data_IF_502435333298
#
_entry.id   IF_502435333298
#
_cell.length_a   1.000
_cell.length_b   1.000
_cell.length_c   1.000
_cell.angle_alpha   90.00
_cell.angle_beta   90.00
_cell.angle_gamma   90.00
#
_symmetry.space_group_name_H-M   'P 1'
#
loop_
_entity.id
_entity.type
_entity.pdbx_description
1 polymer ?
2 non-polymer ?
3 non-polymer ?
4 water ?
#
# COMPACT_ATOMS: atom_id res chain seq x y z
N UNK A 23 -25.59 -7.10 -16.59
CA UNK A 23 -24.36 -7.84 -16.30
C UNK A 23 -23.26 -7.49 -17.30
N UNK A 24 -23.49 -7.84 -18.56
CA UNK A 24 -22.53 -7.55 -19.62
C UNK A 24 -22.79 -6.21 -20.31
N UNK A 25 -24.05 -5.75 -20.31
CA UNK A 25 -24.38 -4.46 -20.89
C UNK A 25 -23.96 -3.29 -20.00
N UNK A 26 -23.47 -3.56 -18.80
CA UNK A 26 -22.99 -2.51 -17.89
C UNK A 26 -21.92 -3.09 -16.99
N UNK A 27 -20.70 -3.25 -17.50
CA UNK A 27 -19.64 -3.85 -16.68
C UNK A 27 -19.29 -3.05 -15.45
N UNK A 28 -19.44 -1.72 -15.50
CA UNK A 28 -19.17 -0.91 -14.31
C UNK A 28 -20.21 -1.13 -13.23
N UNK A 29 -21.44 -1.48 -13.61
CA UNK A 29 -22.46 -1.81 -12.61
C UNK A 29 -22.17 -3.16 -11.97
N UNK A 30 -21.75 -4.15 -12.78
CA UNK A 30 -21.41 -5.46 -12.22
C UNK A 30 -20.22 -5.36 -11.27
N UNK A 31 -19.34 -4.39 -11.48
CA UNK A 31 -18.24 -4.18 -10.56
C UNK A 31 -18.74 -3.73 -9.19
N UNK A 32 -19.68 -2.79 -9.16
CA UNK A 32 -20.24 -2.34 -7.89
C UNK A 32 -21.03 -3.44 -7.19
N UNK A 33 -21.53 -4.42 -7.94
CA UNK A 33 -22.21 -5.54 -7.31
C UNK A 33 -21.23 -6.40 -6.53
N UNK A 34 -20.16 -6.85 -7.19
CA UNK A 34 -19.18 -7.70 -6.54
C UNK A 34 -18.38 -6.95 -5.48
N UNK A 35 -18.46 -5.62 -5.45
CA UNK A 35 -17.83 -4.89 -4.37
C UNK A 35 -18.61 -5.06 -3.07
N UNK A 36 -19.94 -4.95 -3.15
CA UNK A 36 -20.77 -5.08 -1.97
C UNK A 36 -20.96 -6.53 -1.59
N UNK A 37 -21.09 -7.42 -2.58
CA UNK A 37 -21.39 -8.82 -2.29
C UNK A 37 -20.17 -9.57 -1.77
N UNK A 38 -18.99 -9.31 -2.34
CA UNK A 38 -17.79 -9.98 -1.86
C UNK A 38 -17.49 -9.60 -0.41
N UNK A 39 -17.71 -8.34 -0.05
CA UNK A 39 -17.53 -7.90 1.32
C UNK A 39 -18.41 -8.71 2.27
N UNK A 40 -19.72 -8.77 1.98
CA UNK A 40 -20.64 -9.53 2.81
C UNK A 40 -20.49 -11.03 2.62
N UNK A 41 -19.75 -11.49 1.61
CA UNK A 41 -19.53 -12.92 1.45
C UNK A 41 -18.72 -13.48 2.62
N UNK A 42 -17.91 -12.64 3.26
CA UNK A 42 -17.07 -13.08 4.36
C UNK A 42 -17.32 -12.33 5.66
N UNK A 43 -17.81 -11.09 5.61
CA UNK A 43 -18.02 -10.32 6.83
C UNK A 43 -19.09 -10.93 7.73
N UNK A 44 -20.04 -11.66 7.14
CA UNK A 44 -21.09 -12.30 7.90
C UNK A 44 -20.78 -13.70 8.37
N UNK A 45 -19.53 -14.15 8.25
CA UNK A 45 -19.19 -15.51 8.66
C UNK A 45 -19.05 -15.65 10.16
N UNK A 46 -18.64 -14.58 10.85
CA UNK A 46 -18.45 -14.65 12.30
C UNK A 46 -18.39 -13.24 12.87
N UNK A 47 -18.83 -13.10 14.12
CA UNK A 47 -18.75 -11.82 14.80
C UNK A 47 -19.71 -10.80 14.20
N UNK A 48 -19.22 -9.57 14.08
CA UNK A 48 -20.02 -8.51 13.48
C UNK A 48 -20.30 -8.82 12.01
N UNK A 49 -21.57 -8.98 11.68
CA UNK A 49 -21.96 -9.39 10.33
C UNK A 49 -21.74 -8.31 9.29
N UNK A 50 -21.36 -7.10 9.69
CA UNK A 50 -21.18 -5.99 8.75
C UNK A 50 -19.74 -5.49 8.69
N UNK A 51 -18.80 -6.17 9.35
CA UNK A 51 -17.41 -5.74 9.39
C UNK A 51 -16.50 -6.95 9.27
N UNK A 52 -15.32 -6.72 8.71
CA UNK A 52 -14.33 -7.77 8.48
C UNK A 52 -13.31 -7.75 9.62
N UNK A 53 -13.14 -8.88 10.29
CA UNK A 53 -12.06 -9.03 11.25
C UNK A 53 -10.80 -9.52 10.53
N UNK A 54 -9.75 -9.79 11.31
CA UNK A 54 -8.51 -10.27 10.70
C UNK A 54 -8.70 -11.63 10.03
N UNK A 55 -9.57 -12.47 10.58
CA UNK A 55 -9.82 -13.79 9.98
C UNK A 55 -10.57 -13.65 8.66
N UNK A 56 -11.59 -12.81 8.62
CA UNK A 56 -12.38 -12.66 7.40
C UNK A 56 -11.63 -11.87 6.33
N UNK A 57 -10.81 -10.90 6.74
CA UNK A 57 -9.96 -10.20 5.78
C UNK A 57 -8.98 -11.15 5.11
N UNK A 58 -8.63 -12.24 5.79
CA UNK A 58 -7.69 -13.21 5.22
C UNK A 58 -8.36 -14.06 4.14
N UNK A 59 -9.59 -14.50 4.39
CA UNK A 59 -10.28 -15.33 3.39
C UNK A 59 -10.66 -14.52 2.16
N UNK A 60 -11.13 -13.29 2.35
CA UNK A 60 -11.55 -12.46 1.22
C UNK A 60 -10.38 -12.20 0.28
N UNK A 61 -9.25 -11.75 0.83
CA UNK A 61 -8.09 -11.46 0.00
C UNK A 61 -7.54 -12.71 -0.66
N UNK A 62 -7.60 -13.86 0.02
CA UNK A 62 -7.05 -15.09 -0.54
C UNK A 62 -7.92 -15.63 -1.68
N UNK A 63 -9.23 -15.70 -1.45
CA UNK A 63 -10.13 -16.33 -2.41
C UNK A 63 -10.60 -15.38 -3.51
N UNK A 64 -10.58 -14.07 -3.28
CA UNK A 64 -11.10 -13.12 -4.25
C UNK A 64 -10.03 -12.24 -4.88
N UNK A 65 -8.89 -12.04 -4.23
CA UNK A 65 -7.76 -11.29 -4.81
C UNK A 65 -6.49 -12.12 -4.69
N UNK A 66 -6.43 -13.28 -5.36
CA UNK A 66 -5.23 -14.14 -5.20
C UNK A 66 -3.97 -13.52 -5.78
N UNK A 67 -4.09 -12.79 -6.90
CA UNK A 67 -2.92 -12.17 -7.52
C UNK A 67 -2.32 -11.09 -6.65
N UNK A 68 -3.10 -10.52 -5.72
CA UNK A 68 -2.59 -9.44 -4.89
C UNK A 68 -1.61 -9.97 -3.85
N UNK A 69 -1.94 -11.10 -3.23
CA UNK A 69 -1.13 -11.60 -2.12
C UNK A 69 0.12 -12.30 -2.62
N UNK A 70 -0.02 -13.21 -3.58
CA UNK A 70 1.06 -14.12 -3.87
C UNK A 70 1.04 -15.24 -2.84
N UNK A 71 2.20 -15.70 -2.40
CA UNK A 71 2.24 -16.67 -1.31
C UNK A 71 1.88 -16.00 0.01
N UNK A 72 2.63 -14.94 0.36
CA UNK A 72 2.43 -14.16 1.57
C UNK A 72 2.46 -14.99 2.85
N UNK A 73 1.41 -14.82 3.67
CA UNK A 73 1.22 -15.50 4.96
C UNK A 73 2.37 -15.18 5.92
N UNK A 74 2.67 -13.90 6.05
CA UNK A 74 3.64 -13.44 7.04
C UNK A 74 2.98 -13.06 8.36
N UNK A 75 1.65 -13.01 8.41
CA UNK A 75 0.91 -12.71 9.64
C UNK A 75 1.25 -11.35 10.22
N UNK A 76 2.52 -11.11 10.54
CA UNK A 76 2.92 -9.80 11.03
C UNK A 76 2.64 -8.71 9.99
N UNK A 77 2.95 -8.97 8.73
CA UNK A 77 2.55 -8.05 7.67
C UNK A 77 1.05 -8.03 7.50
N UNK A 78 0.38 -9.16 7.75
CA UNK A 78 -1.07 -9.18 7.73
C UNK A 78 -1.64 -8.33 8.87
N UNK A 79 -0.99 -8.36 10.04
CA UNK A 79 -1.37 -7.46 11.11
C UNK A 79 -1.08 -6.01 10.73
N UNK A 80 0.01 -5.77 9.98
CA UNK A 80 0.28 -4.43 9.48
C UNK A 80 -0.79 -3.98 8.50
N UNK A 81 -1.14 -4.86 7.55
CA UNK A 81 -2.21 -4.54 6.61
C UNK A 81 -3.53 -4.33 7.33
N UNK A 82 -3.84 -5.21 8.29
CA UNK A 82 -5.06 -5.04 9.07
C UNK A 82 -5.03 -3.74 9.87
N UNK A 83 -3.86 -3.32 10.34
CA UNK A 83 -3.76 -2.08 11.10
C UNK A 83 -3.79 -0.84 10.19
N UNK A 84 -3.27 -0.96 8.97
CA UNK A 84 -3.30 0.19 8.06
C UNK A 84 -4.70 0.45 7.53
N UNK A 85 -5.44 -0.61 7.20
CA UNK A 85 -6.80 -0.44 6.71
C UNK A 85 -7.73 0.04 7.81
N UNK A 86 -7.60 -0.52 9.00
CA UNK A 86 -8.45 -0.15 10.13
C UNK A 86 -8.10 1.26 10.61
N UNK A 87 -8.74 2.26 10.01
CA UNK A 87 -8.40 3.66 10.32
C UNK A 87 -8.98 4.10 11.66
N UNK A 88 -10.25 3.74 11.93
CA UNK A 88 -10.88 4.15 13.18
C UNK A 88 -10.40 3.34 14.38
N UNK A 89 -9.53 2.34 14.16
CA UNK A 89 -8.90 1.57 15.23
C UNK A 89 -9.95 0.88 16.11
N UNK A 90 -10.70 -0.03 15.49
CA UNK A 90 -11.66 -0.86 16.21
C UNK A 90 -11.46 -2.34 15.94
N UNK A 91 -10.27 -2.71 15.44
CA UNK A 91 -9.90 -4.10 15.14
C UNK A 91 -10.84 -4.75 14.13
N UNK A 92 -11.52 -3.93 13.31
CA UNK A 92 -12.42 -4.43 12.28
C UNK A 92 -12.18 -3.62 11.01
N UNK A 93 -12.74 -4.12 9.91
CA UNK A 93 -12.68 -3.43 8.62
C UNK A 93 -14.12 -3.32 8.12
N UNK A 94 -14.71 -2.13 8.25
CA UNK A 94 -16.06 -1.90 7.78
C UNK A 94 -16.05 -1.70 6.27
N UNK A 95 -17.24 -1.45 5.70
CA UNK A 95 -17.33 -1.24 4.26
C UNK A 95 -16.70 0.08 3.83
N UNK A 96 -16.58 1.05 4.74
CA UNK A 96 -15.90 2.30 4.42
C UNK A 96 -14.43 2.05 4.13
N UNK A 97 -13.73 1.43 5.08
CA UNK A 97 -12.32 1.13 4.88
C UNK A 97 -12.10 0.08 3.79
N UNK A 98 -13.10 -0.78 3.57
CA UNK A 98 -13.00 -1.76 2.50
C UNK A 98 -12.96 -1.08 1.13
N UNK A 99 -13.71 0.02 0.98
CA UNK A 99 -13.69 0.77 -0.28
C UNK A 99 -12.41 1.57 -0.44
N UNK A 100 -11.86 2.09 0.65
CA UNK A 100 -10.60 2.83 0.57
C UNK A 100 -9.48 1.92 0.08
N UNK A 101 -9.41 0.70 0.63
CA UNK A 101 -8.38 -0.24 0.22
C UNK A 101 -8.51 -0.61 -1.25
N UNK A 102 -9.74 -0.85 -1.72
CA UNK A 102 -9.95 -1.17 -3.13
C UNK A 102 -9.60 0.03 -4.02
N UNK A 103 -9.92 1.24 -3.56
CA UNK A 103 -9.58 2.43 -4.33
C UNK A 103 -8.07 2.61 -4.43
N UNK A 104 -7.34 2.33 -3.34
CA UNK A 104 -5.88 2.44 -3.37
C UNK A 104 -5.28 1.46 -4.36
N UNK A 105 -5.83 0.25 -4.44
CA UNK A 105 -5.33 -0.73 -5.40
C UNK A 105 -5.69 -0.30 -6.82
N UNK A 106 -6.90 0.21 -7.02
CA UNK A 106 -7.30 0.68 -8.34
C UNK A 106 -6.47 1.89 -8.76
N UNK A 107 -6.16 2.79 -7.81
CA UNK A 107 -5.30 3.93 -8.12
C UNK A 107 -3.93 3.48 -8.57
N UNK A 108 -3.42 2.38 -8.01
CA UNK A 108 -2.14 1.85 -8.47
C UNK A 108 -2.28 1.22 -9.86
N UNK A 109 -3.29 0.36 -10.05
CA UNK A 109 -3.56 -0.20 -11.37
C UNK A 109 -3.67 0.89 -12.43
N UNK A 110 -4.08 2.09 -12.03
CA UNK A 110 -4.14 3.21 -12.96
C UNK A 110 -2.75 3.75 -13.27
N UNK A 111 -1.90 3.88 -12.24
CA UNK A 111 -0.56 4.41 -12.45
C UNK A 111 0.30 3.45 -13.26
N UNK A 112 0.24 2.16 -12.94
CA UNK A 112 1.00 1.18 -13.72
C UNK A 112 0.43 0.98 -15.11
N UNK A 113 -0.87 1.29 -15.31
CA UNK A 113 -1.39 1.40 -16.67
C UNK A 113 -0.69 2.51 -17.43
N UNK A 114 -0.35 3.60 -16.75
CA UNK A 114 0.37 4.71 -17.33
C UNK A 114 1.88 4.55 -17.24
N UNK A 115 2.35 3.35 -16.88
CA UNK A 115 3.77 3.08 -16.80
C UNK A 115 4.48 3.82 -15.68
N UNK A 116 4.16 3.47 -14.43
CA UNK A 116 4.83 4.13 -13.31
C UNK A 116 6.31 3.77 -13.20
N UNK A 117 6.71 2.50 -13.17
CA UNK A 117 8.15 2.21 -12.99
C UNK A 117 8.99 2.47 -14.23
N UNK A 118 8.38 2.59 -15.41
CA UNK A 118 9.14 2.74 -16.64
C UNK A 118 9.13 4.16 -17.21
N UNK A 119 8.14 4.98 -16.87
CA UNK A 119 8.16 6.38 -17.27
C UNK A 119 8.68 7.27 -16.15
N UNK B 24 26.13 2.44 -13.69
CA UNK B 24 27.43 2.23 -14.31
C UNK B 24 27.43 0.93 -15.12
N UNK B 25 28.38 0.04 -14.83
CA UNK B 25 28.50 -1.20 -15.59
C UNK B 25 27.39 -2.18 -15.23
N UNK B 26 27.02 -2.26 -13.95
CA UNK B 26 26.00 -3.19 -13.50
C UNK B 26 24.79 -2.42 -13.01
N UNK B 27 23.61 -2.62 -13.60
CA UNK B 27 22.45 -1.81 -13.18
C UNK B 27 21.91 -2.19 -11.80
N UNK B 28 21.95 -3.48 -11.45
CA UNK B 28 21.43 -3.88 -10.14
C UNK B 28 22.29 -3.36 -9.01
N UNK B 29 23.58 -3.13 -9.26
CA UNK B 29 24.44 -2.53 -8.24
C UNK B 29 24.09 -1.07 -8.01
N UNK B 30 23.92 -0.31 -9.10
CA UNK B 30 23.56 1.10 -8.96
C UNK B 30 22.20 1.26 -8.28
N UNK B 31 21.30 0.29 -8.46
CA UNK B 31 20.02 0.33 -7.77
C UNK B 31 20.20 0.26 -6.26
N UNK B 32 21.13 -0.58 -5.79
CA UNK B 32 21.42 -0.65 -4.37
C UNK B 32 22.10 0.62 -3.87
N UNK B 33 22.87 1.29 -4.73
CA UNK B 33 23.57 2.50 -4.32
C UNK B 33 22.62 3.67 -4.20
N UNK B 34 21.69 3.82 -5.16
CA UNK B 34 20.80 4.97 -5.15
C UNK B 34 19.82 4.90 -3.98
N UNK B 35 19.41 3.70 -3.58
CA UNK B 35 18.48 3.58 -2.46
C UNK B 35 19.11 4.08 -1.16
N UNK B 36 20.41 3.81 -0.98
CA UNK B 36 21.09 4.26 0.23
C UNK B 36 21.34 5.76 0.18
N UNK B 37 21.73 6.27 -1.00
CA UNK B 37 22.04 7.69 -1.12
C UNK B 37 20.78 8.55 -1.14
N UNK B 38 19.72 8.08 -1.80
CA UNK B 38 18.47 8.84 -1.82
C UNK B 38 17.89 8.99 -0.42
N UNK B 39 18.04 7.96 0.42
CA UNK B 39 17.60 8.05 1.79
C UNK B 39 18.36 9.15 2.53
N UNK B 40 19.69 9.13 2.46
CA UNK B 40 20.49 10.17 3.08
C UNK B 40 20.44 11.49 2.33
N UNK B 41 19.94 11.50 1.09
CA UNK B 41 19.76 12.74 0.37
C UNK B 41 18.76 13.66 1.08
N UNK B 42 17.90 13.09 1.92
CA UNK B 42 16.90 13.88 2.66
C UNK B 42 16.92 13.63 4.17
N UNK B 43 17.44 12.50 4.64
CA UNK B 43 17.42 12.22 6.08
C UNK B 43 18.37 13.12 6.85
N UNK B 44 19.41 13.65 6.21
CA UNK B 44 20.36 14.48 6.90
C UNK B 44 20.03 15.96 6.88
N UNK B 45 18.75 16.28 6.64
CA UNK B 45 18.33 17.68 6.55
C UNK B 45 17.83 18.20 7.90
N UNK B 46 16.97 17.46 8.58
CA UNK B 46 16.33 17.92 9.80
C UNK B 46 16.39 16.84 10.87
N UNK B 47 16.88 17.21 12.04
CA UNK B 47 16.82 16.30 13.18
C UNK B 47 17.80 15.15 13.05
N UNK B 48 17.30 13.94 13.26
CA UNK B 48 18.13 12.74 13.19
C UNK B 48 18.70 12.58 11.79
N UNK B 49 20.01 12.40 11.70
CA UNK B 49 20.69 12.31 10.42
C UNK B 49 20.43 11.00 9.69
N UNK B 50 19.83 10.01 10.35
CA UNK B 50 19.62 8.69 9.75
C UNK B 50 18.17 8.25 9.78
N UNK B 51 17.24 9.16 10.07
CA UNK B 51 15.82 8.84 10.07
C UNK B 51 15.04 9.97 9.40
N UNK B 52 14.06 9.60 8.59
CA UNK B 52 13.24 10.56 7.87
C UNK B 52 12.07 11.02 8.72
N UNK B 53 11.82 12.33 8.74
CA UNK B 53 10.61 12.86 9.35
C UNK B 53 9.54 13.02 8.27
N UNK B 54 8.39 13.56 8.66
CA UNK B 54 7.30 13.70 7.70
C UNK B 54 7.63 14.70 6.60
N UNK B 55 8.43 15.72 6.91
CA UNK B 55 8.83 16.69 5.89
C UNK B 55 9.83 16.08 4.93
N UNK B 56 10.84 15.39 5.46
CA UNK B 56 11.84 14.77 4.61
C UNK B 56 11.25 13.63 3.78
N UNK B 57 10.29 12.88 4.34
CA UNK B 57 9.62 11.85 3.56
C UNK B 57 8.82 12.45 2.41
N UNK B 58 8.21 13.62 2.62
CA UNK B 58 7.44 14.25 1.57
C UNK B 58 8.35 14.76 0.46
N UNK B 59 9.53 15.27 0.82
CA UNK B 59 10.49 15.69 -0.20
C UNK B 59 10.97 14.50 -1.02
N UNK B 60 11.25 13.37 -0.37
CA UNK B 60 11.74 12.20 -1.09
C UNK B 60 10.68 11.64 -2.02
N UNK B 61 9.43 11.58 -1.57
CA UNK B 61 8.38 11.01 -2.40
C UNK B 61 8.04 11.90 -3.59
N UNK B 62 7.96 13.22 -3.35
CA UNK B 62 7.58 14.13 -4.43
C UNK B 62 8.71 14.31 -5.43
N UNK B 63 9.95 14.38 -4.97
CA UNK B 63 11.06 14.69 -5.87
C UNK B 63 11.64 13.43 -6.53
N UNK B 64 11.71 12.32 -5.80
CA UNK B 64 12.36 11.11 -6.31
C UNK B 64 11.38 10.09 -6.87
N UNK B 65 10.12 10.11 -6.45
CA UNK B 65 9.09 9.18 -6.95
C UNK B 65 7.84 9.97 -7.34
N UNK B 66 7.92 10.82 -8.37
CA UNK B 66 6.76 11.65 -8.70
C UNK B 66 5.57 10.85 -9.21
N UNK B 67 5.79 9.86 -10.06
CA UNK B 67 4.71 9.08 -10.61
C UNK B 67 4.11 8.08 -9.63
N UNK B 68 4.69 7.95 -8.42
CA UNK B 68 4.07 7.10 -7.41
C UNK B 68 2.85 7.77 -6.80
N UNK B 69 2.87 9.10 -6.70
CA UNK B 69 1.75 9.86 -6.17
C UNK B 69 1.37 10.92 -7.20
N UNK B 70 0.21 10.73 -7.84
CA UNK B 70 -0.23 11.63 -8.89
C UNK B 70 -0.59 13.02 -8.40
N UNK B 71 0.41 13.75 -7.90
CA UNK B 71 0.22 15.10 -7.36
C UNK B 71 -0.85 15.15 -6.27
N UNK B 72 -0.97 14.06 -5.50
CA UNK B 72 -1.94 14.03 -4.41
C UNK B 72 -1.41 14.82 -3.23
N UNK B 73 -2.15 15.85 -2.81
CA UNK B 73 -1.71 16.75 -1.75
C UNK B 73 -2.47 16.53 -0.44
N UNK B 74 -3.23 15.44 -0.33
CA UNK B 74 -4.00 15.17 0.87
C UNK B 74 -3.09 14.99 2.07
N UNK B 75 -2.99 16.01 2.92
CA UNK B 75 -2.15 15.90 4.12
C UNK B 75 -2.65 14.80 5.04
N UNK B 76 -3.97 14.63 5.14
CA UNK B 76 -4.52 13.57 5.98
C UNK B 76 -4.12 12.19 5.45
N UNK B 77 -4.10 12.03 4.13
CA UNK B 77 -3.67 10.75 3.56
C UNK B 77 -2.17 10.58 3.63
N UNK B 78 -1.41 11.69 3.56
CA UNK B 78 0.04 11.59 3.67
C UNK B 78 0.46 11.20 5.08
N UNK B 79 -0.24 11.70 6.09
CA UNK B 79 -0.01 11.27 7.46
C UNK B 79 -0.30 9.79 7.63
N UNK B 80 -1.32 9.29 6.93
CA UNK B 80 -1.63 7.86 6.98
C UNK B 80 -0.47 7.02 6.43
N UNK B 81 0.10 7.45 5.30
CA UNK B 81 1.27 6.76 4.77
C UNK B 81 2.46 6.89 5.71
N UNK B 82 2.55 8.01 6.43
CA UNK B 82 3.62 8.18 7.41
C UNK B 82 3.48 7.20 8.57
N UNK B 83 2.24 7.00 9.05
CA UNK B 83 2.02 6.05 10.14
C UNK B 83 2.03 4.61 9.66
N UNK B 84 1.63 4.36 8.41
CA UNK B 84 1.68 3.00 7.88
C UNK B 84 3.12 2.52 7.70
N UNK B 85 4.06 3.44 7.55
CA UNK B 85 5.47 3.11 7.41
C UNK B 85 6.22 3.13 8.73
N UNK B 86 5.83 4.00 9.66
CA UNK B 86 6.44 4.08 10.98
C UNK B 86 5.95 2.89 11.81
N UNK B 87 6.62 1.75 11.62
CA UNK B 87 6.18 0.52 12.27
C UNK B 87 6.58 0.47 13.74
N UNK B 88 7.72 1.07 14.11
CA UNK B 88 8.16 1.08 15.49
C UNK B 88 7.61 2.25 16.29
N UNK B 89 6.84 3.14 15.65
CA UNK B 89 6.16 4.25 16.30
C UNK B 89 7.14 5.19 17.01
N UNK B 90 8.05 5.76 16.21
CA UNK B 90 8.95 6.80 16.68
C UNK B 90 8.80 8.09 15.90
N UNK B 91 7.67 8.25 15.21
CA UNK B 91 7.34 9.44 14.42
C UNK B 91 8.35 9.69 13.30
N UNK B 92 9.16 8.70 12.97
CA UNK B 92 10.16 8.82 11.92
C UNK B 92 10.21 7.54 11.10
N UNK B 93 10.93 7.60 9.98
CA UNK B 93 11.06 6.48 9.06
C UNK B 93 12.55 6.20 8.90
N UNK B 94 13.03 5.15 9.55
CA UNK B 94 14.43 4.77 9.44
C UNK B 94 14.66 4.01 8.12
N UNK B 95 15.88 3.53 7.93
CA UNK B 95 16.24 2.90 6.67
C UNK B 95 15.56 1.54 6.51
N UNK B 96 15.30 0.84 7.63
CA UNK B 96 14.65 -0.46 7.54
C UNK B 96 13.22 -0.31 7.02
N UNK B 97 12.46 0.64 7.57
CA UNK B 97 11.11 0.89 7.07
C UNK B 97 11.16 1.49 5.67
N UNK B 98 12.26 2.15 5.31
CA UNK B 98 12.41 2.67 3.96
C UNK B 98 12.57 1.53 2.95
N UNK B 99 13.30 0.48 3.33
CA UNK B 99 13.47 -0.66 2.43
C UNK B 99 12.18 -1.46 2.31
N UNK B 100 11.44 -1.61 3.42
CA UNK B 100 10.19 -2.35 3.39
C UNK B 100 9.21 -1.69 2.43
N UNK B 101 9.10 -0.37 2.48
CA UNK B 101 8.17 0.34 1.60
C UNK B 101 8.57 0.20 0.14
N UNK B 102 9.88 0.31 -0.16
CA UNK B 102 10.33 0.16 -1.53
C UNK B 102 10.10 -1.24 -2.05
N UNK B 103 10.35 -2.26 -1.21
CA UNK B 103 10.11 -3.63 -1.63
C UNK B 103 8.62 -3.87 -1.85
N UNK B 104 7.77 -3.29 -1.00
CA UNK B 104 6.33 -3.42 -1.20
C UNK B 104 5.90 -2.84 -2.53
N UNK B 105 6.47 -1.69 -2.91
CA UNK B 105 6.18 -1.11 -4.22
C UNK B 105 6.71 -2.02 -5.32
N UNK B 106 7.95 -2.50 -5.18
CA UNK B 106 8.55 -3.36 -6.19
C UNK B 106 7.77 -4.66 -6.36
N UNK B 107 7.34 -5.27 -5.24
CA UNK B 107 6.51 -6.46 -5.33
C UNK B 107 5.21 -6.19 -6.09
N UNK B 108 4.67 -4.96 -5.96
CA UNK B 108 3.45 -4.63 -6.67
C UNK B 108 3.71 -4.41 -8.15
N UNK B 109 4.80 -3.69 -8.49
CA UNK B 109 5.20 -3.55 -9.88
C UNK B 109 5.32 -4.92 -10.56
N UNK B 110 5.79 -5.92 -9.81
CA UNK B 110 5.92 -7.27 -10.35
C UNK B 110 4.56 -7.85 -10.71
N UNK B 111 3.55 -7.58 -9.90
CA UNK B 111 2.23 -8.16 -10.14
C UNK B 111 1.62 -7.64 -11.44
N UNK B 112 1.73 -6.32 -11.68
CA UNK B 112 1.21 -5.76 -12.92
C UNK B 112 2.06 -6.15 -14.12
N UNK B 113 3.37 -6.32 -13.90
CA UNK B 113 4.23 -6.86 -14.94
C UNK B 113 3.73 -8.23 -15.39
N UNK B 114 3.48 -9.12 -14.42
CA UNK B 114 2.94 -10.44 -14.73
C UNK B 114 1.48 -10.40 -15.12
N UNK B 115 0.78 -9.33 -14.79
CA UNK B 115 -0.64 -9.24 -15.06
C UNK B 115 -1.49 -9.57 -13.85
N UNK B 116 -1.70 -8.58 -12.99
CA UNK B 116 -2.61 -8.68 -11.86
C UNK B 116 -3.95 -9.21 -12.35
N UNK B 117 -5.16 -6.49 -12.95
CA UNK B 117 -6.50 -7.09 -13.08
C UNK B 117 -6.64 -7.81 -14.40
N UNK B 118 -5.70 -7.57 -15.31
CA UNK B 118 -5.71 -8.15 -16.64
C UNK B 118 -5.63 -9.67 -16.59
X LIG C 1 -0.74 6.69 -1.05
X LIG C 1 1.17 1.48 -0.97
X LIG C 1 -0.42 8.16 -1.10
X LIG C 1 -0.56 8.87 -2.28
X LIG C 1 -0.08 5.88 0.08
X LIG C 1 -0.26 10.23 -2.33
X LIG C 1 0.19 10.88 -1.20
X LIG C 1 0.33 10.18 -0.02
X LIG C 1 0.03 8.83 0.02
X LIG C 1 -0.84 4.56 0.04
X LIG C 1 -0.22 3.57 -0.95
X LIG C 1 -2.18 4.98 -0.38
X LIG C 1 0.44 2.53 -0.37
X LIG C 1 -2.23 6.37 -0.83
X LIG C 1 -4.52 4.60 -0.93
X LIG C 1 1.77 0.55 -0.14
X LIG C 1 2.48 -0.50 -0.68
X LIG C 1 2.62 -0.63 -2.05
X LIG C 1 2.02 0.31 -2.86
X LIG C 1 1.29 1.36 -2.35
X LIG C 1 -3.22 4.12 -0.35
X LIG C 1 -3.09 3.02 0.15
X LIG C 1 -0.30 3.74 -2.15
X LIG C 1 2.18 0.16 -4.58
X LIG D 1 -17.42 -10.31 10.77
X LIG E 1 -12.49 -0.34 11.18
X LIG F 1 0.47 -6.40 1.38
X LIG F 1 -0.98 -1.67 -0.52
X LIG F 1 -0.05 -7.78 1.72
X LIG F 1 -0.17 -8.75 0.74
X LIG F 1 -0.10 -5.22 2.20
X LIG F 1 -0.65 -10.01 1.06
X LIG F 1 -1.00 -10.32 2.34
X LIG F 1 -0.88 -9.37 3.33
X LIG F 1 -0.41 -8.10 3.02
X LIG F 1 0.84 -4.09 1.79
X LIG F 1 0.45 -3.49 0.45
X LIG F 1 2.12 -4.77 1.71
X LIG F 1 -0.39 -2.43 0.53
X LIG F 1 1.99 -6.23 1.57
X LIG F 1 4.55 -4.85 1.50
X LIG F 1 -1.72 -0.55 -0.17
X LIG F 1 -2.32 0.21 -1.16
X LIG F 1 -2.18 -0.12 -2.48
X LIG F 1 -1.44 -1.22 -2.82
X LIG F 1 -0.84 -2.01 -1.86
X LIG F 1 3.29 -4.09 1.77
X LIG F 1 3.28 -2.90 2.05
X LIG F 1 0.88 -3.94 -0.60
X LIG F 1 -1.26 -1.66 -4.49
X LIG G 1 16.10 13.50 9.48
X LIG H 1 10.42 4.45 12.44
#
# INVERSE_FOLDING_TARGET
HMHHHHHHSSGVDLGTENLYFQSMACPLEKALDVMVSTFHKYSGKEGDKFKLNKSELKELLTRELPSFLGKRTDEAAFQKLMSNLDSNRDNEVDFQEYCVFLSCIAMMCNEFFEGFPDKQPRK
HMHHHHHHSSGVDLGTENLYFQSMACPLEKALDVMVSTFHKYSGKEGDKFKLNKSELKELLTRELPSFLGKRTDEAAFQKLMSNLDSNRDNEVDFQEYCVFLSCIAMMCNEFFEGFPDKQPRK
85Q C4 C14 C5 C6 C11 C7 C8 C9 C10 C12 C13 N1 N2 C3 C1 C15 C16 C17 C18 C19 C2 O1 O2 CL1
CA CA
CA CA
85Q C4 C14 C5 C6 C11 C7 C8 C9 C10 C12 C13 N1 N2 C3 C1 C15 C16 C17 C18 C19 C2 O1 O2 CL1
CA CA
CA CA
#
